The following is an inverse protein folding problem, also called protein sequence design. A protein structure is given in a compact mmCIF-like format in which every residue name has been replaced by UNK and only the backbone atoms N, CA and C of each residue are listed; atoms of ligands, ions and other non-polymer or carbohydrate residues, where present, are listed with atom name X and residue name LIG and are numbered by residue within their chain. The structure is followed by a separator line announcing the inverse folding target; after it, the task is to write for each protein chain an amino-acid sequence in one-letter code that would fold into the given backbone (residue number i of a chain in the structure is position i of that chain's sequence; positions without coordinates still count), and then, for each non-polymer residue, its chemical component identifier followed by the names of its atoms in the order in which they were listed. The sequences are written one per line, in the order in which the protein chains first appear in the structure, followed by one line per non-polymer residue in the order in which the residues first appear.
data_IF_415431684659
#
_entry.id   IF_415431684659
#
_cell.length_a   1.000
_cell.length_b   1.000
_cell.length_c   1.000
_cell.angle_alpha   90.00
_cell.angle_beta   90.00
_cell.angle_gamma   90.00
#
_symmetry.space_group_name_H-M   'P 1'
#
loop_
_entity.id
_entity.type
_entity.pdbx_description
1 polymer ?
#
# COMPACT_ATOMS: atom_id res chain seq x y z
N UNK A 1 -27.37 -3.32 -10.98
CA UNK A 1 -26.81 -4.00 -9.66
C UNK A 1 -25.72 -3.72 -8.26
N UNK A 2 -26.70 -3.02 -7.56
CA UNK A 2 -25.37 -2.21 -6.36
C UNK A 2 -24.39 -3.18 -6.47
N UNK A 3 -23.33 -2.13 -6.42
CA UNK A 3 -22.01 -3.17 -5.72
C UNK A 3 -21.97 -2.56 -4.45
N UNK A 4 -21.67 -3.58 -3.37
CA UNK A 4 -21.07 -3.43 -2.32
C UNK A 4 -19.56 -2.37 -2.08
N UNK A 5 -20.19 -1.78 -1.32
CA UNK A 5 -18.74 -0.95 -0.42
C UNK A 5 -18.04 -1.02 0.95
N UNK A 6 -16.87 -1.89 0.52
CA UNK A 6 -16.46 -1.85 2.03
C UNK A 6 -15.03 -1.04 2.21
N UNK A 7 -14.93 -1.36 3.72
CA UNK A 7 -13.75 -0.52 3.87
C UNK A 7 -12.32 -1.18 3.87
N UNK A 8 -11.22 -1.33 2.96
CA UNK A 8 -10.05 -1.84 3.43
C UNK A 8 -8.47 -1.23 3.78
N UNK A 9 -7.88 -1.88 4.65
CA UNK A 9 -6.64 -1.21 4.76
C UNK A 9 -5.72 -1.92 4.22
N UNK A 10 -4.69 -1.01 3.60
CA UNK A 10 -3.52 -1.52 2.71
C UNK A 10 -2.29 -1.42 3.44
N UNK A 11 -1.63 -2.16 4.23
CA UNK A 11 0.06 -1.83 4.70
C UNK A 11 0.65 -2.34 3.26
N UNK A 12 1.61 -1.04 2.90
CA UNK A 12 2.84 -1.69 2.37
C UNK A 12 3.92 -1.28 2.42
N UNK A 13 5.22 -1.93 2.52
CA UNK A 13 6.73 -1.39 2.72
C UNK A 13 7.00 -1.55 1.13
N UNK A 14 7.59 -0.22 1.00
CA UNK A 14 8.57 0.21 0.06
C UNK A 14 9.94 0.04 0.13
N UNK A 15 11.33 -0.58 -0.65
CA UNK A 15 12.50 -0.99 -0.54
C UNK A 15 13.16 1.00 -0.31
N UNK A 16 14.53 0.69 -0.10
CA UNK A 16 14.71 1.79 0.36
C UNK A 16 15.62 1.84 -0.18
N UNK A 17 16.42 0.63 -1.02
CA UNK A 17 17.38 0.73 -1.74
C UNK A 17 17.83 1.61 -2.63
N UNK A 18 17.24 2.64 -2.99
CA UNK A 18 17.20 3.36 -4.33
C UNK A 18 16.46 4.93 -3.23
N UNK A 19 16.96 4.72 -2.22
CA UNK A 19 16.33 6.20 -1.34
C UNK A 19 15.39 6.43 -0.75
N UNK A 20 15.36 7.51 0.21
CA UNK A 20 14.32 7.33 0.70
C UNK A 20 13.25 8.78 -0.28
N UNK A 21 13.76 9.29 -1.33
CA UNK A 21 13.20 9.84 -1.82
C UNK A 21 12.17 8.81 -3.36
N UNK A 22 13.14 8.23 -3.48
CA UNK A 22 12.58 7.39 -4.41
C UNK A 22 11.23 6.37 -4.04
N UNK A 23 11.47 6.15 -2.79
CA UNK A 23 10.67 5.26 -1.79
C UNK A 23 9.39 5.96 -1.69
N UNK A 24 9.49 7.31 -1.64
CA UNK A 24 8.10 8.35 -1.60
C UNK A 24 7.62 8.34 -2.80
N UNK A 25 8.09 8.71 -4.21
CA UNK A 25 7.37 8.74 -5.33
C UNK A 25 6.89 7.08 -5.35
N UNK A 26 7.39 6.36 -4.87
CA UNK A 26 6.09 4.95 -5.27
C UNK A 26 5.13 4.96 -4.22
N UNK A 27 5.20 5.62 -3.05
CA UNK A 27 3.98 5.92 -2.34
C UNK A 27 3.03 6.72 -2.79
N UNK A 28 3.34 7.83 -3.24
CA UNK A 28 2.55 8.93 -4.15
C UNK A 28 1.60 7.79 -5.08
N UNK A 29 2.99 6.66 -6.15
CA UNK A 29 2.32 6.48 -7.20
C UNK A 29 0.80 5.57 -6.64
N UNK A 30 1.23 4.79 -5.96
CA UNK A 30 0.16 3.69 -4.97
C UNK A 30 -0.92 4.66 -4.38
N UNK A 31 -1.07 5.60 -3.69
CA UNK A 31 -2.01 6.55 -2.92
C UNK A 31 -2.86 7.23 -4.27
N UNK A 32 -2.45 7.89 -4.99
CA UNK A 32 -2.83 8.34 -6.30
C UNK A 32 -3.76 7.26 -7.52
N UNK A 33 -3.11 6.04 -7.55
CA UNK A 33 -3.93 4.90 -8.15
C UNK A 33 -5.31 4.61 -7.17
N UNK A 34 -5.23 4.61 -5.97
CA UNK A 34 -6.10 4.27 -5.17
C UNK A 34 -7.53 5.46 -5.25
N UNK A 35 -6.80 6.49 -4.74
CA UNK A 35 -7.64 7.81 -4.66
C UNK A 35 -8.30 7.70 -6.35
N UNK A 36 -7.53 7.42 -7.46
CA UNK A 36 -8.24 7.43 -8.71
C UNK A 36 -10.02 6.33 -8.62
N UNK A 37 -9.44 5.32 -7.87
CA UNK A 37 -10.55 3.99 -7.96
C UNK A 37 -11.10 3.61 -6.99
N UNK A 38 -10.92 4.73 -5.48
CA UNK A 38 -11.35 4.15 -4.22
C UNK A 38 -11.42 5.87 -3.69
N UNK A 39 -12.24 5.90 -2.37
CA UNK A 39 -12.40 6.82 -1.50
C UNK A 39 -11.60 6.94 -0.21
N UNK A 40 -10.60 7.59 -0.12
CA UNK A 40 -9.49 7.50 0.56
C UNK A 40 -9.89 7.97 2.05
N UNK A 41 -9.90 7.04 3.10
CA UNK A 41 -10.48 7.69 4.25
C UNK A 41 -9.32 8.22 5.37
N UNK A 42 -8.08 8.22 5.13
CA UNK A 42 -6.79 7.81 6.09
C UNK A 42 -5.83 7.22 4.85
N UNK A 43 -4.44 8.17 5.30
CA UNK A 43 -3.16 7.65 4.91
C UNK A 43 -2.39 8.18 6.26
N UNK A 44 -1.72 6.92 6.52
CA UNK A 44 -1.27 7.09 7.82
C UNK A 44 0.87 6.95 6.84
N UNK A 45 0.64 7.82 6.94
CA UNK A 45 2.55 7.69 6.61
C UNK A 45 3.53 7.24 7.53
N UNK A 46 4.03 6.12 8.13
CA UNK A 46 4.91 5.80 8.68
C UNK A 46 6.25 6.49 8.97
N UNK A 47 6.85 6.17 7.04
CA UNK A 47 8.20 6.80 7.22
C UNK A 47 9.22 5.32 7.12
N UNK A 48 10.17 6.09 7.07
CA UNK A 48 11.54 4.78 7.95
C UNK A 48 11.24 4.05 8.56
N UNK A 49 11.27 2.95 8.64
CA UNK A 49 11.12 2.15 10.08
C UNK A 49 12.28 0.47 9.67
N UNK A 50 13.08 0.22 11.06
CA UNK A 50 13.52 -1.10 11.02
C UNK A 50 12.64 -1.97 10.93
N UNK A 51 12.88 -3.34 9.90
CA UNK A 51 12.36 -4.59 9.76
C UNK A 51 12.72 -5.42 11.25
N UNK A 52 11.54 -6.04 11.63
CA UNK A 52 12.14 -7.07 12.73
C UNK A 52 12.79 -7.63 12.09
N UNK A 53 12.44 -8.43 10.52
CA UNK A 53 13.68 -9.22 10.08
C UNK A 53 14.03 -8.73 8.38
N UNK A 54 15.09 -9.47 7.67
CA UNK A 54 15.01 -8.96 6.97
C UNK A 54 14.45 -9.85 5.78
N UNK A 55 14.08 -9.07 5.24
CA UNK A 55 13.01 -9.13 3.84
C UNK A 55 14.21 -8.62 2.91
N UNK A 56 14.41 -9.53 1.42
CA UNK A 56 15.35 -8.97 0.76
C UNK A 56 16.77 -8.83 0.68
N UNK A 57 17.13 -9.50 1.72
CA UNK A 57 18.68 -8.95 2.60
C UNK A 57 18.45 -6.73 2.97
N UNK A 58 17.43 -5.92 2.98
CA UNK A 58 17.30 -5.33 3.47
C UNK A 58 16.85 -5.15 4.93
N UNK A 59 16.84 -4.41 6.03
CA UNK A 59 16.70 -3.90 7.60
C UNK A 59 15.82 -3.04 7.54
N UNK A 60 15.70 -2.30 6.57
CA UNK A 60 14.54 -1.26 6.45
C UNK A 60 13.92 -1.04 5.41
N UNK A 61 12.26 -0.48 5.74
CA UNK A 61 11.65 -0.11 4.49
C UNK A 61 10.97 0.98 4.92
N UNK A 62 9.81 1.22 4.17
CA UNK A 62 8.90 2.86 4.31
C UNK A 62 7.62 2.60 4.29
N UNK A 63 7.10 2.52 5.30
CA UNK A 63 5.56 1.69 5.75
C UNK A 63 4.56 2.87 5.20
N UNK A 64 3.80 2.62 4.44
CA UNK A 64 2.53 3.44 4.61
C UNK A 64 1.45 2.61 4.74
N UNK A 65 0.45 3.27 5.38
CA UNK A 65 -0.99 2.37 5.57
C UNK A 65 -2.23 3.02 4.81
N UNK A 66 -2.89 2.81 3.90
CA UNK A 66 -3.91 3.59 3.36
C UNK A 66 -5.23 2.86 4.24
N UNK A 67 -6.10 3.46 4.31
CA UNK A 67 -7.31 3.26 4.31
C UNK A 67 -8.63 3.98 3.07
N UNK A 68 -9.30 2.64 2.97
CA UNK A 68 -9.80 3.48 1.62
C UNK A 68 -11.45 2.65 1.48
N UNK A 69 -12.26 3.16 0.72
CA UNK A 69 -13.60 2.53 0.79
C UNK A 69 -14.16 2.12 -1.13
N UNK A 70 -13.65 0.91 -1.46
CA UNK A 70 -14.45 0.59 -2.42
C UNK A 70 -15.08 -0.46 -2.58
N UNK A 71 -15.74 -0.93 -3.74
CA UNK A 71 -15.95 -2.05 -4.53
C UNK A 71 -15.12 -3.30 -4.53
N UNK A 72 -15.24 -4.67 -4.54
CA UNK A 72 -15.06 -5.55 -3.43
C UNK A 72 -14.07 -6.23 -5.13
N UNK A 73 -14.13 -5.57 -6.21
CA UNK A 73 -13.13 -6.17 -7.41
C UNK A 73 -11.84 -5.15 -7.27
N UNK A 74 -11.55 -3.83 -6.56
CA UNK A 74 -10.25 -3.35 -6.41
C UNK A 74 -9.50 -3.54 -5.68
N UNK A 75 -9.52 -4.44 -4.74
CA UNK A 75 -8.20 -4.91 -4.01
C UNK A 75 -7.62 -6.05 -4.51
N UNK A 76 -8.27 -6.49 -5.27
CA UNK A 76 -7.75 -7.95 -6.33
C UNK A 76 -6.86 -6.99 -7.06
N UNK A 77 -7.24 -6.42 -7.88
CA UNK A 77 -6.51 -5.49 -8.70
C UNK A 77 -5.28 -4.64 -8.40
N UNK A 78 -5.44 -4.23 -7.43
CA UNK A 78 -4.17 -3.27 -6.54
C UNK A 78 -3.14 -4.14 -5.87
N UNK A 79 -4.08 -5.40 -6.07
CA UNK A 79 -2.96 -6.18 -4.99
C UNK A 79 -1.68 -7.10 -6.43
N UNK A 80 -2.57 -7.00 -7.39
CA UNK A 80 -2.02 -7.68 -8.98
C UNK A 80 -0.64 -6.78 -9.12
N UNK A 81 -1.53 -5.00 -8.31
CA UNK A 81 -0.14 -4.91 -9.70
C UNK A 81 0.76 -4.08 -8.60
N UNK A 82 0.64 -4.50 -7.18
CA UNK A 82 1.61 -4.85 -6.19
C UNK A 82 2.33 -5.61 -6.34
N UNK A 83 2.28 -6.36 -7.06
CA UNK A 83 3.24 -7.63 -7.38
C UNK A 83 3.76 -7.47 -8.34
N UNK A 84 3.57 -6.69 -9.40
CA UNK A 84 3.91 -6.78 -10.46
C UNK A 84 5.31 -5.09 -10.39
N UNK A 85 5.05 -4.47 -9.55
CA UNK A 85 5.62 -3.28 -9.25
C UNK A 85 7.11 -3.88 -8.23
N UNK A 86 8.61 -3.25 -8.98
CA UNK A 86 9.59 -3.58 -8.51
C UNK A 86 9.65 -2.35 -7.06
N UNK A 87 10.34 -2.95 -6.12
CA UNK A 87 10.49 -1.58 -5.17
C UNK A 87 9.43 -1.98 -3.61
N UNK A 88 8.53 -2.91 -4.13
CA UNK A 88 7.23 -2.89 -3.01
C UNK A 88 8.25 -4.31 -2.42
N UNK A 89 8.21 -4.56 -1.35
CA UNK A 89 8.73 -5.69 -0.31
C UNK A 89 7.95 -6.22 0.27
N UNK A 90 6.55 -6.03 0.64
CA UNK A 90 5.50 -6.08 1.22
C UNK A 90 4.18 -5.65 0.67
N UNK A 91 3.20 -6.24 0.45
CA UNK A 91 2.12 -5.90 0.46
C UNK A 91 0.98 -6.63 1.26
N UNK A 92 -0.30 -5.72 2.14
CA UNK A 92 -0.57 -6.52 2.81
C UNK A 92 -2.40 -5.90 2.94
N UNK A 93 -3.45 -6.40 1.92
CA UNK A 93 -5.05 -5.53 2.05
C UNK A 93 -5.83 -6.50 2.76
N UNK A 94 -6.25 -5.64 4.01
CA UNK A 94 -7.27 -6.71 4.77
C UNK A 94 -8.46 -6.05 4.92
N UNK A 95 -9.39 -6.22 5.21
CA UNK A 95 -10.95 -5.65 4.85
C UNK A 95 -10.98 -5.12 6.42
N UNK A 96 -11.41 -4.12 6.64
CA UNK A 96 -11.92 -3.41 8.08
C UNK A 96 -12.96 -3.53 8.36
N UNK A 97 -13.64 -4.14 9.51
CA UNK A 97 -15.08 -3.81 9.89
C UNK A 97 -15.45 -2.79 10.73
N UNK A 98 -16.37 -1.97 10.35
CA UNK A 98 -16.60 -0.52 10.54
C UNK A 98 -17.90 -0.57 11.54
#
# INVERSE_FOLDING_TARGET
MEKVINTYENLFIVSLANGEEAAKETVNKFTTLIANNAEIVEVADWGKRRLAYLINVESEGYYTVVTFKTASDFPAELDRVFKITEGIMRSLITDVEM
#
